data_IF_592353600225
#
_entry.id   IF_592353600225
#
_cell.length_a   1.000
_cell.length_b   1.000
_cell.length_c   1.000
_cell.angle_alpha   90.00
_cell.angle_beta   90.00
_cell.angle_gamma   90.00
#
_symmetry.space_group_name_H-M   'P 1'
#
loop_
_entity.id
_entity.type
_entity.pdbx_description
1 polymer ?
#
# COMPACT_ATOMS: atom_id res chain seq x y z
N UNK A 1 43.75 8.82 -41.35
CA UNK A 1 42.70 7.87 -40.47
C UNK A 1 41.61 8.81 -39.01
N UNK A 2 40.53 8.73 -39.67
CA UNK A 2 39.71 9.32 -38.65
C UNK A 2 38.88 8.54 -37.84
N UNK A 3 39.07 8.54 -36.50
CA UNK A 3 38.34 7.10 -35.68
C UNK A 3 37.03 7.54 -35.77
N UNK A 4 36.25 6.83 -36.21
CA UNK A 4 34.34 6.46 -35.91
C UNK A 4 34.64 6.41 -34.72
N UNK A 5 33.90 7.48 -33.89
CA UNK A 5 33.11 7.41 -32.86
C UNK A 5 31.75 6.90 -32.85
N UNK A 6 31.55 5.75 -32.64
CA UNK A 6 30.56 5.04 -32.48
C UNK A 6 29.48 5.63 -31.43
N UNK A 7 28.22 6.43 -31.27
CA UNK A 7 27.68 6.36 -30.24
C UNK A 7 26.84 5.48 -29.61
N UNK A 8 27.57 5.49 -28.16
CA UNK A 8 27.05 4.09 -27.35
C UNK A 8 25.34 4.26 -26.95
N UNK A 9 24.86 3.93 -27.80
CA UNK A 9 23.61 4.16 -27.40
C UNK A 9 22.62 3.36 -26.27
N UNK A 10 22.74 4.08 -25.15
CA UNK A 10 22.20 3.65 -23.78
C UNK A 10 20.87 3.42 -24.14
N UNK A 11 20.47 2.16 -24.14
CA UNK A 11 19.26 1.65 -24.42
C UNK A 11 18.69 1.57 -22.78
N UNK A 12 17.92 2.80 -22.20
CA UNK A 12 17.02 2.47 -21.41
C UNK A 12 16.24 1.49 -21.20
N UNK A 13 16.77 0.64 -20.79
CA UNK A 13 15.83 -0.51 -20.42
C UNK A 13 14.90 -0.32 -19.55
N UNK A 14 13.79 0.05 -19.29
CA UNK A 14 12.76 0.12 -18.22
C UNK A 14 12.49 -1.37 -17.87
N UNK A 15 12.60 -1.98 -17.21
CA UNK A 15 12.11 -3.11 -16.77
C UNK A 15 10.82 -3.14 -16.50
N UNK A 16 10.01 -3.58 -17.87
CA UNK A 16 8.78 -4.08 -17.49
C UNK A 16 8.54 -4.97 -16.48
N UNK A 17 7.39 -4.81 -15.64
CA UNK A 17 6.97 -5.90 -15.05
C UNK A 17 6.17 -7.03 -15.77
N UNK A 18 7.17 -8.24 -15.63
CA UNK A 18 6.36 -9.50 -16.02
C UNK A 18 4.82 -10.13 -16.37
N UNK A 19 4.64 -10.77 -16.77
CA UNK A 19 2.96 -11.00 -16.97
C UNK A 19 2.52 -12.09 -15.97
N UNK A 20 3.92 -12.48 -15.21
CA UNK A 20 3.64 -13.38 -14.24
C UNK A 20 4.13 -12.69 -12.86
N UNK A 21 4.92 -11.67 -13.24
CA UNK A 21 4.87 -10.47 -12.05
C UNK A 21 3.46 -9.96 -11.85
N UNK A 22 2.59 -9.46 -12.68
CA UNK A 22 1.24 -8.53 -12.68
C UNK A 22 0.48 -9.57 -12.41
N UNK A 23 0.45 -11.23 -13.04
CA UNK A 23 -0.74 -12.23 -11.99
C UNK A 23 -0.28 -12.42 -10.39
N UNK A 24 0.93 -12.80 -10.40
CA UNK A 24 1.04 -12.85 -9.00
C UNK A 24 0.64 -11.56 -7.73
N UNK A 25 0.84 -10.34 -8.53
CA UNK A 25 0.64 -9.37 -7.73
C UNK A 25 -0.95 -9.16 -7.46
N UNK A 26 -1.57 -9.67 -8.89
CA UNK A 26 -3.20 -9.44 -8.87
C UNK A 26 -3.57 -10.61 -7.68
N UNK A 27 -3.46 -11.64 -7.33
CA UNK A 27 -3.42 -12.32 -5.70
C UNK A 27 -4.93 -12.51 -5.70
N UNK A 28 -6.37 -12.76 -6.38
CA UNK A 28 -7.81 -12.64 -6.26
C UNK A 28 -8.08 -12.01 -5.92
N UNK A 29 -7.80 -10.39 -6.75
CA UNK A 29 -8.25 -9.42 -6.24
C UNK A 29 -9.42 -9.17 -7.37
N UNK A 30 -9.70 -9.70 -8.42
CA UNK A 30 -9.94 -9.68 -10.02
C UNK A 30 -11.27 -9.91 -8.93
N UNK A 31 -11.77 -10.84 -9.12
CA UNK A 31 -13.33 -11.81 -8.39
C UNK A 31 -13.74 -10.72 -7.06
N UNK A 32 -12.82 -9.53 -6.22
CA UNK A 32 -13.54 -9.18 -5.21
C UNK A 32 -14.46 -7.81 -5.07
N UNK A 33 -15.28 -7.90 -4.26
CA UNK A 33 -15.94 -6.72 -4.35
C UNK A 33 -15.64 -4.94 -4.14
N UNK A 34 -13.97 -4.43 -4.08
CA UNK A 34 -13.63 -3.72 -4.22
C UNK A 34 -13.82 -2.96 -5.58
N UNK A 35 -13.31 -1.30 -5.69
CA UNK A 35 -13.52 -0.42 -6.61
C UNK A 35 -12.47 -1.00 -7.97
N UNK A 36 -12.49 -0.80 -8.99
CA UNK A 36 -10.92 -0.42 -9.46
C UNK A 36 -9.94 0.21 -9.10
N UNK A 37 -10.45 1.20 -8.52
CA UNK A 37 -9.07 2.00 -7.62
C UNK A 37 -8.24 1.03 -6.34
N UNK A 38 -9.94 0.69 -5.69
CA UNK A 38 -9.63 -0.40 -4.21
C UNK A 38 -8.30 -1.72 -5.04
N UNK A 39 -9.08 -2.19 -5.74
CA UNK A 39 -8.13 -3.26 -6.86
C UNK A 39 -6.94 -3.16 -6.98
N UNK A 40 -6.30 -1.83 -7.90
CA UNK A 40 -5.17 -0.97 -7.72
C UNK A 40 -4.46 -0.62 -6.25
N UNK A 41 -4.85 -0.31 -5.83
CA UNK A 41 -4.16 0.18 -4.41
C UNK A 41 -3.50 -1.07 -3.82
N UNK A 42 -4.67 -2.33 -4.02
CA UNK A 42 -4.12 -3.81 -3.31
C UNK A 42 -3.11 -4.25 -4.25
N UNK A 43 -3.09 -3.97 -5.11
CA UNK A 43 -2.37 -4.49 -6.52
C UNK A 43 -0.61 -3.61 -6.36
N UNK A 44 -0.48 -2.39 -6.26
CA UNK A 44 0.34 -1.94 -5.93
C UNK A 44 1.51 -2.51 -4.83
N UNK A 45 0.50 -2.79 -3.72
CA UNK A 45 0.84 -3.42 -2.21
C UNK A 45 1.74 -4.82 -2.67
N UNK A 46 0.88 -5.09 -3.84
CA UNK A 46 1.31 -6.49 -3.66
C UNK A 46 2.61 -6.77 -4.84
N UNK A 47 2.76 -5.30 -5.62
CA UNK A 47 4.45 -4.97 -6.75
C UNK A 47 5.77 -5.02 -5.49
N UNK A 48 4.87 -4.28 -4.86
CA UNK A 48 6.30 -3.82 -3.70
C UNK A 48 6.44 -5.01 -2.65
N UNK A 49 5.77 -5.92 -2.45
CA UNK A 49 6.06 -6.91 -1.97
C UNK A 49 6.60 -8.20 -2.80
N UNK A 50 6.58 -8.38 -3.70
CA UNK A 50 7.16 -9.24 -4.42
C UNK A 50 8.42 -9.25 -5.18
N UNK A 51 8.39 -7.71 -5.04
CA UNK A 51 10.02 -7.32 -5.96
C UNK A 51 10.29 -5.74 -5.41
N UNK A 52 10.59 -6.04 -4.11
CA UNK A 52 10.55 -4.67 -3.01
C UNK A 52 12.14 -3.16 -4.18
N UNK A 53 12.75 -4.36 -4.90
CA UNK A 53 14.06 -3.75 -5.41
C UNK A 53 13.69 -3.31 -6.96
N UNK A 54 12.80 -4.10 -7.58
CA UNK A 54 12.21 -3.29 -8.96
C UNK A 54 10.82 -2.23 -8.81
N UNK A 55 10.26 -2.41 -7.70
CA UNK A 55 9.86 -1.32 -6.84
C UNK A 55 10.46 -0.12 -7.02
N UNK A 56 11.56 0.02 -6.23
CA UNK A 56 11.98 0.94 -6.08
C UNK A 56 12.68 1.72 -7.99
N UNK A 57 12.77 0.77 -8.30
CA UNK A 57 13.40 1.51 -9.82
C UNK A 57 12.04 1.61 -10.92
N UNK A 58 11.27 1.20 -10.61
CA UNK A 58 10.18 1.38 -12.05
C UNK A 58 9.08 1.81 -11.01
N UNK A 59 8.50 2.61 -9.85
CA UNK A 59 7.59 3.09 -9.04
C UNK A 59 8.18 4.23 -8.68
N UNK A 60 8.74 4.08 -7.47
CA UNK A 60 9.57 4.92 -6.44
C UNK A 60 10.19 6.18 -6.81
N UNK A 61 11.27 5.67 -7.68
CA UNK A 61 12.68 6.79 -8.52
C UNK A 61 11.77 6.98 -9.48
N UNK A 62 11.02 7.14 -10.95
CA UNK A 62 9.84 7.64 -11.37
C UNK A 62 8.91 8.88 -10.49
N UNK A 63 8.55 8.31 -9.74
CA UNK A 63 7.38 9.31 -8.65
C UNK A 63 7.95 10.33 -7.98
N UNK A 64 9.32 9.68 -7.42
CA UNK A 64 10.36 11.42 -6.77
C UNK A 64 10.60 11.92 -7.76
N UNK A 65 11.23 11.57 -8.71
CA UNK A 65 11.81 12.69 -9.95
C UNK A 65 10.99 13.86 -9.98
N UNK A 66 9.13 13.73 -10.14
CA UNK A 66 8.10 14.49 -10.42
C UNK A 66 7.81 15.23 -8.92
N UNK A 67 8.50 14.27 -7.81
CA UNK A 67 7.55 14.97 -6.54
C UNK A 67 9.05 15.30 -5.21
N UNK A 68 9.06 16.19 -5.75
CA UNK A 68 10.51 16.40 -4.59
C UNK A 68 10.31 16.96 -3.28
N UNK A 69 8.71 17.52 -2.85
CA UNK A 69 8.07 17.80 -1.80
C UNK A 69 8.41 16.69 -0.43
N UNK A 70 8.76 15.91 -0.86
CA UNK A 70 9.23 15.41 0.24
C UNK A 70 10.63 14.67 0.85
N UNK A 71 10.28 14.71 2.30
CA UNK A 71 11.63 14.88 3.51
C UNK A 71 13.02 13.53 2.88
N UNK A 72 13.77 14.09 2.61
CA UNK A 72 15.08 13.05 2.21
C UNK A 72 15.37 11.98 3.21
N UNK A 73 15.14 12.47 4.25
CA UNK A 73 15.21 11.57 5.43
C UNK A 73 14.34 10.15 5.41
N UNK A 74 13.51 10.78 5.29
CA UNK A 74 12.18 9.63 4.83
C UNK A 74 12.23 8.65 3.18
N UNK A 75 12.71 9.48 2.31
CA UNK A 75 12.90 8.58 1.35
C UNK A 75 14.45 7.91 1.74
N UNK A 76 15.12 8.28 2.03
CA UNK A 76 16.73 7.59 2.67
C UNK A 76 16.34 6.15 3.42
N UNK A 77 15.37 5.92 4.17
CA UNK A 77 15.28 4.90 5.03
C UNK A 77 14.16 3.91 4.45
N UNK A 78 13.16 4.61 3.61
CA UNK A 78 12.29 3.50 2.44
C UNK A 78 13.28 2.83 1.72
N UNK A 79 14.19 3.37 1.13
CA UNK A 79 15.30 2.68 0.14
C UNK A 79 15.96 1.65 0.80
N UNK A 80 16.19 2.11 1.97
CA UNK A 80 16.95 1.00 3.07
C UNK A 80 16.19 -0.09 3.77
N UNK A 81 14.66 0.18 3.72
CA UNK A 81 13.99 -0.75 4.31
C UNK A 81 13.44 -1.61 2.99
N UNK A 82 13.13 -0.85 1.35
CA UNK A 82 13.15 -1.71 0.66
C UNK A 82 14.29 -2.93 -0.21
N UNK A 83 15.59 -2.30 0.22
CA UNK A 83 16.86 -2.96 -0.28
C UNK A 83 16.74 -4.12 0.88
N UNK A 84 16.38 -4.12 1.79
CA UNK A 84 16.35 -5.29 3.19
C UNK A 84 15.42 -6.26 3.14
N UNK A 85 14.20 -5.77 2.75
CA UNK A 85 13.07 -6.62 2.26
C UNK A 85 13.36 -7.80 1.46
N UNK A 86 12.75 -8.96 1.88
CA UNK A 86 13.52 -9.85 0.82
C UNK A 86 11.71 -9.81 -0.21
N UNK A 87 11.78 -10.82 -0.99
CA UNK A 87 10.16 -10.82 -1.77
C UNK A 87 9.41 -11.78 -0.46
N UNK A 88 8.66 -10.69 -0.66
CA UNK A 88 7.26 -11.47 0.36
C UNK A 88 6.00 -12.01 -0.56
N UNK A 89 5.00 -12.94 0.14
CA UNK A 89 3.74 -12.98 -0.67
C UNK A 89 3.14 -12.21 -0.48
N UNK A 90 2.27 -11.90 -2.19
CA UNK A 90 1.31 -11.30 -2.04
C UNK A 90 0.18 -11.10 -1.41
N UNK A 91 -0.53 -10.16 -0.71
CA UNK A 91 -1.48 -10.16 0.17
C UNK A 91 -2.69 -11.06 -0.79
N UNK A 92 -3.75 -11.61 -0.15
CA UNK A 92 -5.34 -11.84 -0.49
C UNK A 92 -6.19 -11.11 0.08
N UNK A 93 -7.04 -10.87 -1.02
CA UNK A 93 -8.27 -10.07 -0.65
C UNK A 93 -8.94 -11.28 0.49
N UNK A 94 -9.86 -10.54 1.55
CA UNK A 94 -10.79 -11.22 1.85
C UNK A 94 -12.15 -9.85 2.18
N UNK A 95 -13.13 -10.87 2.13
CA UNK A 95 -13.99 -9.59 2.51
C UNK A 95 -14.78 -9.49 3.59
N UNK A 96 -14.37 -9.78 4.57
CA UNK A 96 -14.58 -9.66 6.32
C UNK A 96 -13.64 -8.54 6.39
N UNK A 97 -12.43 -8.48 5.78
CA UNK A 97 -11.78 -7.75 6.12
C UNK A 97 -11.97 -6.07 5.17
N UNK A 98 -13.12 -6.13 3.93
CA UNK A 98 -13.19 -5.74 2.92
C UNK A 98 -14.55 -4.95 4.02
N UNK A 99 -15.29 -5.52 4.60
CA UNK A 99 -16.58 -4.90 5.20
C UNK A 99 -16.08 -4.38 5.88
N UNK A 100 -14.81 -4.47 7.23
CA UNK A 100 -14.27 -3.74 8.29
C UNK A 100 -13.70 -2.42 8.00
N UNK A 101 -13.16 -2.57 6.91
CA UNK A 101 -12.23 -1.16 5.92
C UNK A 101 -13.37 -0.19 5.62
N UNK A 102 -14.32 -0.79 4.53
CA UNK A 102 -15.32 0.16 3.69
C UNK A 102 -16.29 0.91 5.16
N UNK A 103 -16.72 -0.28 6.05
CA UNK A 103 -17.32 0.74 7.33
C UNK A 103 -16.67 2.11 8.08
N UNK A 104 -15.29 1.60 8.46
CA UNK A 104 -14.31 2.52 9.14
C UNK A 104 -14.33 3.57 8.43
N UNK A 105 -13.71 3.36 7.19
CA UNK A 105 -13.65 4.80 6.26
C UNK A 105 -15.20 5.47 5.78
N UNK A 106 -16.25 4.49 5.54
CA UNK A 106 -17.61 5.32 5.07
C UNK A 106 -17.79 6.09 6.18
N UNK A 107 -17.65 5.36 7.41
CA UNK A 107 -18.48 6.31 8.94
C UNK A 107 -17.48 7.28 9.05
N UNK A 108 -16.08 7.13 9.43
CA UNK A 108 -15.65 8.49 10.03
C UNK A 108 -14.95 9.30 8.30
N UNK A 109 -15.02 8.89 7.38
CA UNK A 109 -15.51 9.87 6.39
C UNK A 109 -16.35 10.90 6.26
N UNK A 110 -17.71 10.31 6.45
CA UNK A 110 -19.31 10.97 6.79
C UNK A 110 -18.84 11.96 7.23
N UNK A 111 -18.27 11.83 8.65
CA UNK A 111 -18.33 12.66 10.05
C UNK A 111 -16.94 13.60 10.30
N UNK A 112 -16.31 13.57 8.81
CA UNK A 112 -14.90 14.09 8.82
C UNK A 112 -13.46 13.58 9.79
N UNK A 113 -14.15 12.66 10.64
CA UNK A 113 -12.56 12.16 11.45
C UNK A 113 -11.77 11.42 11.03
N UNK A 114 -10.40 11.33 11.57
CA UNK A 114 -9.39 10.88 11.32
C UNK A 114 -9.11 9.80 12.12
N UNK A 115 -7.93 9.22 12.25
CA UNK A 115 -7.39 8.11 13.06
C UNK A 115 -8.22 7.01 13.05
N UNK A 116 -7.63 5.91 13.95
CA UNK A 116 -8.04 4.54 14.27
C UNK A 116 -9.06 4.12 14.93
N UNK A 117 -9.56 5.82 15.45
CA UNK A 117 -10.79 5.69 16.16
C UNK A 117 -12.12 5.66 15.51
N UNK A 118 -13.49 5.13 15.98
CA UNK A 118 -14.51 5.01 15.07
C UNK A 118 -15.22 6.30 15.04
N UNK A 119 -16.52 6.42 14.75
CA UNK A 119 -17.01 7.48 15.13
C UNK A 119 -17.87 7.94 16.79
N UNK A 120 -18.17 6.47 16.83
CA UNK A 120 -18.38 6.00 18.54
C UNK A 120 -17.47 5.91 19.41
N UNK A 121 -16.23 6.38 19.23
CA UNK A 121 -14.51 6.91 20.07
C UNK A 121 -14.16 5.23 20.72
N UNK A 122 -14.87 4.21 20.28
CA UNK A 122 -14.02 2.91 20.54
C UNK A 122 -12.23 2.96 19.51
N UNK A 123 -11.68 2.78 20.04
CA UNK A 123 -9.82 2.81 19.59
C UNK A 123 -10.20 1.64 19.07
N UNK A 124 -8.90 1.61 18.27
CA UNK A 124 -8.57 0.59 16.95
C UNK A 124 -8.43 -1.08 17.89
N UNK A 125 -8.07 -1.27 19.02
CA UNK A 125 -8.00 -2.43 19.85
C UNK A 125 -9.62 -3.19 19.66
N UNK A 126 -10.72 -2.22 20.25
CA UNK A 126 -11.78 -2.04 20.85
C UNK A 126 -12.41 -2.47 19.17
N UNK A 127 -12.28 -2.12 17.88
CA UNK A 127 -13.21 -2.60 17.26
C UNK A 127 -12.54 -3.79 16.26
N UNK A 128 -11.70 -3.88 16.21
CA UNK A 128 -10.48 -5.38 16.02
C UNK A 128 -10.66 -6.65 16.29
N UNK A 129 -10.66 -6.17 17.65
CA UNK A 129 -11.39 -7.70 18.80
C UNK A 129 -12.23 -8.78 18.16
N UNK A 130 -13.21 -8.37 17.01
CA UNK A 130 -13.68 -9.29 16.25
C UNK A 130 -12.87 -9.94 15.17
N UNK A 131 -12.18 -9.27 14.50
CA UNK A 131 -11.11 -9.57 13.54
C UNK A 131 -9.90 -10.98 14.13
N UNK A 132 -9.52 -10.39 15.51
CA UNK A 132 -8.40 -10.86 16.02
C UNK A 132 -8.87 -12.29 16.66
N UNK A 133 -10.31 -12.81 16.31
CA UNK A 133 -10.75 -14.55 16.52
C UNK A 133 -10.51 -15.02 15.37
N UNK A 134 -10.33 -14.59 14.10
CA UNK A 134 -10.19 -15.47 12.82
C UNK A 134 -8.84 -15.17 12.40
N UNK A 135 -8.42 -13.75 12.79
CA UNK A 135 -6.54 -13.53 12.08
C UNK A 135 -6.00 -13.90 13.64
N UNK A 136 -4.39 -14.24 13.20
CA UNK A 136 -3.56 -14.24 14.34
C UNK A 136 -2.71 -12.78 14.59
N UNK A 137 -2.86 -11.81 13.39
CA UNK A 137 -2.45 -10.65 13.69
C UNK A 137 -3.43 -9.52 12.68
N UNK A 138 -3.63 -8.28 13.22
CA UNK A 138 -4.24 -7.31 12.15
C UNK A 138 -4.07 -6.15 12.54
N UNK A 139 -3.50 -5.36 10.94
CA UNK A 139 -3.17 -4.01 11.22
C UNK A 139 -4.27 -2.98 10.35
N UNK A 140 -4.05 -1.87 10.50
CA UNK A 140 -4.33 -0.55 9.61
C UNK A 140 -3.67 0.45 9.20
N UNK A 141 -4.10 0.76 7.83
CA UNK A 141 -3.22 1.55 7.42
C UNK A 141 -4.62 3.11 7.14
N UNK A 142 -4.44 4.48 7.30
CA UNK A 142 -5.36 5.34 6.52
C UNK A 142 -4.12 6.20 6.21
N UNK A 143 -5.01 6.36 4.86
CA UNK A 143 -4.75 7.83 4.62
C UNK A 143 -5.81 8.78 3.71
N UNK A 144 -5.15 9.73 3.49
CA UNK A 144 -6.07 10.88 3.48
C UNK A 144 -6.03 11.90 2.21
N UNK A 145 -6.69 12.31 1.84
CA UNK A 145 -6.43 13.48 0.78
C UNK A 145 -6.62 13.15 -1.20
N UNK A 146 -6.29 11.64 -1.36
CA UNK A 146 -6.37 11.71 -3.11
C UNK A 146 -7.06 10.35 -2.56
N UNK A 147 -7.42 9.75 -4.35
CA UNK A 147 -8.00 8.74 -4.81
C UNK A 147 -6.83 7.87 -5.57
N UNK A 148 -5.94 8.32 -6.09
CA UNK A 148 -5.04 7.89 -7.00
C UNK A 148 -4.55 6.61 -6.61
N UNK A 149 -4.62 5.56 -7.21
CA UNK A 149 -3.86 4.29 -6.12
C UNK A 149 -2.46 4.03 -6.04
N UNK A 150 -2.05 4.18 -6.95
CA UNK A 150 -0.07 4.45 -6.89
C UNK A 150 0.02 5.87 -5.56
N UNK A 151 -0.77 6.93 -5.47
CA UNK A 151 -0.12 7.63 -5.13
C UNK A 151 -0.52 7.34 -3.97
N UNK A 152 -1.69 6.99 -3.19
CA UNK A 152 -1.57 6.05 -2.06
C UNK A 152 -0.99 4.92 -1.39
N UNK A 153 -0.12 4.25 -2.22
CA UNK A 153 0.48 3.26 -1.96
C UNK A 153 2.47 4.02 -1.83
N UNK A 154 2.37 4.64 -2.68
CA UNK A 154 4.16 5.61 -2.40
C UNK A 154 4.08 6.52 -1.38
N UNK A 155 2.81 7.23 -0.90
CA UNK A 155 2.72 8.40 0.15
C UNK A 155 2.67 7.36 1.23
N UNK A 156 1.91 6.03 2.02
CA UNK A 156 1.79 5.17 2.69
C UNK A 156 3.57 4.70 2.70
N UNK A 157 4.24 4.49 1.85
CA UNK A 157 5.10 3.47 1.86
C UNK A 157 6.57 5.06 2.24
N UNK A 158 6.15 6.35 1.87
CA UNK A 158 7.36 7.25 2.16
C UNK A 158 6.96 7.28 3.31
N UNK A 159 5.85 7.52 3.57
CA UNK A 159 5.26 7.59 5.35
C UNK A 159 6.05 9.15 5.95
N UNK A 160 6.19 9.93 5.04
CA UNK A 160 6.39 11.43 5.94
C UNK A 160 5.96 11.88 6.91
N UNK A 161 6.56 12.35 8.02
CA UNK A 161 6.16 12.93 9.35
C UNK A 161 5.51 12.14 9.54
N UNK A 162 5.72 11.07 9.72
CA UNK A 162 5.03 10.22 10.79
C UNK A 162 6.25 8.87 11.18
N UNK A 163 6.27 9.34 12.96
CA UNK A 163 7.32 8.91 13.83
C UNK A 163 7.07 7.33 13.43
N UNK A 164 7.97 6.52 12.99
CA UNK A 164 8.06 4.89 13.00
C UNK A 164 7.79 4.08 11.83
N UNK A 165 7.48 4.93 10.67
CA UNK A 165 7.10 4.62 9.77
C UNK A 165 6.22 3.60 9.66
N UNK A 166 5.16 3.39 10.45
CA UNK A 166 4.21 2.60 10.92
C UNK A 166 3.06 1.93 9.48
N UNK A 167 2.86 2.70 8.82
CA UNK A 167 2.65 2.37 7.29
C UNK A 167 2.89 1.49 6.67
N UNK A 168 4.32 2.29 6.56
CA UNK A 168 5.30 0.86 5.69
C UNK A 168 5.29 -0.05 6.37
N UNK A 169 5.58 -0.49 7.29
CA UNK A 169 5.97 -1.22 8.21
C UNK A 169 4.72 -2.56 8.15
N UNK A 170 3.35 -1.99 7.82
CA UNK A 170 2.35 -2.52 7.69
C UNK A 170 2.11 -3.15 6.31
N UNK A 171 3.15 -2.72 5.15
CA UNK A 171 2.99 -3.41 3.98
C UNK A 171 4.40 -4.02 3.52
N UNK A 172 5.20 -4.21 4.61
CA UNK A 172 6.59 -4.90 4.21
C UNK A 172 6.24 -5.93 5.26
N UNK A 173 5.25 -6.17 6.17
CA UNK A 173 4.94 -7.19 6.78
C UNK A 173 4.93 -8.37 6.44
N UNK A 174 5.63 -9.40 6.86
CA UNK A 174 5.82 -10.43 6.70
C UNK A 174 4.31 -11.69 7.33
N UNK A 175 3.97 -10.65 8.39
CA UNK A 175 3.15 -11.59 9.35
C UNK A 175 1.48 -11.39 8.62
N UNK A 176 1.38 -10.70 7.79
CA UNK A 176 0.23 -10.11 6.61
C UNK A 176 0.26 -11.23 6.28
N UNK A 177 -1.24 -12.07 5.55
CA UNK A 177 -1.56 -12.80 4.51
C UNK A 177 -2.35 -12.07 3.28
N UNK A 178 -3.27 -11.54 4.45
CA UNK A 178 -4.58 -10.92 3.74
C UNK A 178 -4.46 -9.27 3.88
N UNK A 179 -5.00 -8.86 2.68
CA UNK A 179 -5.89 -7.16 2.82
C UNK A 179 -7.38 -6.85 2.12
N UNK A 180 -7.53 -5.84 2.58
CA UNK A 180 -8.94 -5.24 1.87
C UNK A 180 -8.83 -3.35 2.00
N UNK A 181 -9.32 -2.97 0.99
CA UNK A 181 -9.35 -1.45 0.79
C UNK A 181 -10.31 -1.03 0.13
N UNK A 182 -10.61 0.07 1.08
CA UNK A 182 -11.98 1.21 0.68
C UNK A 182 -11.17 2.52 0.99
N UNK A 183 -11.69 3.32 -0.21
CA UNK A 183 -11.57 4.48 -0.40
C UNK A 183 -12.79 5.04 -0.64
N UNK A 184 -13.36 6.02 0.28
CA UNK A 184 -14.92 6.69 0.34
C UNK A 184 -14.68 8.31 0.57
N UNK A 185 -15.74 9.01 0.33
CA UNK A 185 -15.34 10.25 0.59
C UNK A 185 -15.54 10.79 1.95
N UNK A 186 -14.45 11.95 2.23
CA UNK A 186 -14.16 12.34 3.53
C UNK A 186 -14.59 13.49 3.52
N UNK A 187 -15.42 14.26 4.55
CA UNK A 187 -15.76 15.83 4.68
C UNK A 187 -14.66 16.75 4.51
N UNK A 188 -13.65 16.62 5.11
CA UNK A 188 -12.48 17.22 5.19
C UNK A 188 -11.17 17.18 4.28
N UNK A 189 -11.38 16.13 3.94
CA UNK A 189 -9.67 15.60 2.81
C UNK A 189 -10.64 15.13 2.01
N UNK A 190 -11.30 15.25 0.90
CA UNK A 190 -12.22 14.85 -0.16
C UNK A 190 -12.35 13.40 -0.30
N UNK A 191 -11.31 12.68 -0.02
CA UNK A 191 -11.21 10.64 0.00
C UNK A 191 -10.38 10.55 1.49
N UNK A 192 -10.96 9.39 2.03
CA UNK A 192 -10.45 8.81 2.97
C UNK A 192 -9.92 7.18 2.38
N UNK A 193 -9.13 6.45 2.41
CA UNK A 193 -8.65 4.94 2.29
C UNK A 193 -8.00 4.86 3.68
N UNK A 194 -8.86 3.66 3.55
CA UNK A 194 -8.40 2.32 4.71
C UNK A 194 -7.99 1.27 4.11
N UNK A 195 -7.13 0.58 4.80
CA UNK A 195 -6.80 -0.74 4.27
C UNK A 195 -6.58 -1.27 5.73
N UNK A 196 -7.14 -3.02 5.57
CA UNK A 196 -7.10 -3.72 6.71
C UNK A 196 -6.42 -5.01 6.49
N UNK A 197 -5.30 -5.01 7.56
CA UNK A 197 -4.91 -6.14 6.87
C UNK A 197 -4.73 -7.50 8.22
N UNK A 198 -4.60 -8.31 7.91
CA UNK A 198 -4.69 -9.74 8.19
C UNK A 198 -3.69 -11.02 8.46
N UNK A 199 -3.42 -11.84 9.49
CA UNK A 199 -2.58 -12.70 9.62
C UNK A 199 -3.11 -13.96 8.77
N UNK A 200 -2.32 -15.00 9.39
CA UNK A 200 -3.02 -16.09 9.33
C UNK A 200 -4.15 -16.48 9.55
N UNK A 201 -5.32 -16.98 9.22
CA UNK A 201 -6.31 -17.61 9.54
C UNK A 201 -5.92 -18.73 11.55
N UNK A 202 -6.73 -18.11 12.22
CA UNK A 202 -6.57 -18.92 13.27
C UNK A 202 -7.64 -20.08 12.95
N UNK A 203 -7.34 -21.41 13.12
CA UNK A 203 -8.08 -22.52 12.98
C UNK A 203 -9.02 -23.04 14.36
#
# INVERSE_FOLDING_TARGET
>A
MKALIIPILILSFFVEWTPEEKQQAKSNIDDSQMSPDEKDVLYYINLVRINPEKFESEVLNPFLKENKKYSRKYIKSLRKDLKNTKKLTPLNYTDELFKFAKHHAKTTGKKGKTGHQSVSLKGYKARTKKLLKNYSVVGENIHYGQKQPKTIVLELLIDDGIKGVGHRKNILSSQYKYASVSIQPHKKYTFNTVIEFGGALNQ
#
